data_IF_438080722955
#
_entry.id   IF_438080722955
#
_cell.length_a   1.000
_cell.length_b   1.000
_cell.length_c   1.000
_cell.angle_alpha   90.00
_cell.angle_beta   90.00
_cell.angle_gamma   90.00
#
_symmetry.space_group_name_H-M   'P 1'
#
loop_
_entity.id
_entity.type
_entity.pdbx_description
1 polymer ?
#
# COMPACT_ATOMS: atom_id res chain seq x y z
N UNK A 1 24.40 12.03 -0.97
CA UNK A 1 24.72 11.38 -0.33
C UNK A 1 24.06 9.59 -1.22
N UNK A 2 24.85 9.20 -2.16
CA UNK A 2 24.17 7.59 -2.94
C UNK A 2 23.58 7.05 -1.87
N UNK A 3 23.68 6.65 -0.75
CA UNK A 3 23.36 5.70 0.11
C UNK A 3 21.87 6.03 0.39
N UNK A 4 21.74 7.31 0.60
CA UNK A 4 20.35 8.06 0.79
C UNK A 4 19.00 7.59 0.59
N UNK A 5 19.87 7.62 -1.39
CA UNK A 5 19.10 7.31 -2.39
C UNK A 5 18.65 5.69 -2.58
N UNK A 6 19.79 4.39 -2.72
CA UNK A 6 19.36 3.29 -2.02
C UNK A 6 18.63 3.17 -0.57
N UNK A 7 18.83 3.44 0.01
CA UNK A 7 17.87 3.33 1.42
C UNK A 7 16.42 3.97 0.79
N UNK A 8 16.39 4.94 0.53
CA UNK A 8 14.77 5.76 -0.38
C UNK A 8 14.24 4.27 -1.29
N UNK A 9 14.89 4.47 -2.05
CA UNK A 9 14.60 3.17 -3.30
C UNK A 9 13.89 2.01 -2.68
N UNK A 10 14.76 1.41 -1.74
CA UNK A 10 14.34 0.13 -1.16
C UNK A 10 13.15 0.30 -0.20
N UNK A 11 12.62 1.29 0.40
CA UNK A 11 11.92 1.87 1.17
C UNK A 11 10.30 1.76 -0.12
N UNK A 12 10.29 1.76 -1.35
CA UNK A 12 9.35 1.41 -2.22
C UNK A 12 9.42 0.52 -2.61
N UNK A 13 10.50 -0.49 -2.74
CA UNK A 13 10.48 -1.97 -3.27
C UNK A 13 10.70 -2.86 -1.81
N UNK A 14 9.95 -2.27 -0.78
CA UNK A 14 9.28 -3.16 0.44
C UNK A 14 8.14 -3.96 -0.03
N UNK A 15 7.94 -3.20 -1.31
CA UNK A 15 6.21 -3.75 -1.59
C UNK A 15 6.50 -5.92 -1.72
N UNK A 16 7.59 -5.87 -2.50
CA UNK A 16 7.84 -7.31 -2.44
C UNK A 16 8.05 -8.06 -1.20
N UNK A 17 8.52 -7.90 -0.27
CA UNK A 17 9.25 -8.70 0.54
C UNK A 17 8.38 -8.39 2.10
N UNK A 18 8.40 -7.24 2.77
CA UNK A 18 8.05 -6.15 3.63
C UNK A 18 7.54 -4.90 4.11
N UNK A 19 6.09 -4.81 3.16
CA UNK A 19 5.60 -3.09 2.98
C UNK A 19 5.40 -2.52 3.92
N UNK A 20 5.68 -2.47 5.13
CA UNK A 20 5.25 -2.00 6.63
C UNK A 20 6.83 -1.89 6.72
N UNK A 21 7.08 -2.81 7.66
CA UNK A 21 8.00 -3.40 8.37
C UNK A 21 9.62 -1.95 8.02
N UNK A 22 10.02 -2.52 6.53
CA UNK A 22 11.27 -1.69 6.29
C UNK A 22 10.83 -0.12 6.36
N UNK A 23 9.79 0.36 5.51
CA UNK A 23 9.40 1.69 5.46
C UNK A 23 9.35 2.32 7.25
N UNK A 24 8.97 1.49 7.78
CA UNK A 24 8.84 1.81 9.45
C UNK A 24 10.33 2.06 10.32
N UNK A 25 10.80 1.17 10.32
CA UNK A 25 12.22 1.30 10.39
C UNK A 25 12.76 2.39 10.08
N UNK A 26 12.96 2.48 8.51
CA UNK A 26 13.45 3.54 8.03
C UNK A 26 13.16 4.78 8.20
N UNK A 27 11.98 5.34 8.81
CA UNK A 27 11.24 6.36 9.01
C UNK A 27 12.03 6.80 10.40
N UNK A 28 11.83 5.55 11.58
CA UNK A 28 12.18 6.29 12.66
C UNK A 28 13.97 6.21 12.70
N UNK A 29 14.88 5.60 12.08
CA UNK A 29 16.73 5.58 11.98
C UNK A 29 16.78 6.29 11.17
N UNK A 30 16.29 6.41 9.53
CA UNK A 30 17.28 7.40 8.74
C UNK A 30 17.64 8.66 8.86
N UNK A 31 17.82 9.55 8.34
CA UNK A 31 17.88 11.02 8.00
C UNK A 31 16.73 12.03 7.31
N UNK A 32 16.55 12.97 7.43
CA UNK A 32 15.23 13.47 7.18
C UNK A 32 15.23 13.19 5.85
N UNK A 33 16.01 13.33 4.63
CA UNK A 33 16.33 13.21 3.19
C UNK A 33 15.74 11.76 2.80
N UNK A 34 15.83 10.92 3.75
CA UNK A 34 15.15 9.14 3.21
C UNK A 34 13.79 9.33 3.71
N UNK A 35 13.26 9.31 5.55
CA UNK A 35 12.40 9.67 6.08
C UNK A 35 10.81 10.32 5.22
N UNK A 36 11.06 10.97 4.06
CA UNK A 36 10.35 11.30 3.49
C UNK A 36 9.78 10.75 2.55
N UNK A 37 10.81 9.79 1.58
CA UNK A 37 10.26 8.50 1.06
C UNK A 37 10.02 7.24 1.70
N UNK A 38 10.59 6.67 2.93
CA UNK A 38 10.05 5.93 4.01
C UNK A 38 8.21 5.97 4.10
N UNK A 39 7.91 7.47 4.68
CA UNK A 39 6.53 7.51 4.83
C UNK A 39 5.73 7.80 3.95
N UNK A 40 6.21 8.01 2.50
CA UNK A 40 5.51 7.63 1.21
C UNK A 40 5.27 6.80 1.17
N UNK A 41 6.46 5.78 0.91
CA UNK A 41 6.62 4.15 0.56
C UNK A 41 5.27 3.55 1.52
N UNK A 42 5.15 4.21 3.24
CA UNK A 42 4.32 3.41 4.09
C UNK A 42 2.68 3.89 3.35
N UNK A 43 2.93 4.39 3.14
CA UNK A 43 1.64 5.39 2.66
C UNK A 43 0.86 4.44 1.16
N UNK A 44 2.15 4.19 0.77
CA UNK A 44 1.11 3.72 -0.51
C UNK A 44 1.04 2.20 -0.62
N UNK A 45 1.79 1.61 0.22
CA UNK A 45 1.58 0.46 0.93
C UNK A 45 0.33 0.37 1.50
N UNK A 46 -0.37 1.67 2.38
CA UNK A 46 -1.62 1.01 3.80
C UNK A 46 -2.54 1.36 2.72
N UNK A 47 -2.52 1.91 1.49
CA UNK A 47 -3.78 2.18 0.98
C UNK A 47 -4.42 1.09 0.17
N UNK A 48 -3.93 0.12 -0.12
CA UNK A 48 -4.37 -0.94 -0.91
C UNK A 48 -5.48 -2.07 0.58
N UNK A 49 -4.73 -1.94 1.79
CA UNK A 49 -5.28 -2.40 2.95
C UNK A 49 -6.74 -2.02 3.29
N UNK A 50 -5.98 -0.23 3.32
CA UNK A 50 -7.43 0.31 3.83
C UNK A 50 -8.71 0.29 2.90
N UNK A 51 -8.45 0.36 1.56
CA UNK A 51 -9.64 -0.21 0.71
C UNK A 51 -10.15 -1.52 1.35
N UNK A 52 -9.56 -2.74 1.48
CA UNK A 52 -10.26 -4.00 1.72
C UNK A 52 -10.93 -3.94 2.88
N UNK A 53 -10.34 -2.95 4.16
CA UNK A 53 -10.99 -3.47 5.42
C UNK A 53 -12.48 -2.32 4.89
N UNK A 54 -12.60 -1.78 4.13
CA UNK A 54 -13.18 -0.29 4.23
C UNK A 54 -14.56 -1.06 3.40
N UNK A 55 -14.01 -1.67 2.50
CA UNK A 55 -14.92 -2.78 1.40
C UNK A 55 -15.59 -3.71 2.63
N UNK A 56 -14.89 -4.30 3.15
CA UNK A 56 -14.92 -5.58 4.01
C UNK A 56 -16.15 -4.99 5.01
N UNK A 57 -16.06 -3.69 5.81
CA UNK A 57 -16.72 -3.21 6.99
C UNK A 57 -18.10 -2.94 6.37
N UNK A 58 -18.30 -2.04 4.64
CA UNK A 58 -19.38 -1.87 3.78
C UNK A 58 -20.16 -3.73 3.63
N UNK A 59 -19.38 -4.12 3.51
CA UNK A 59 -19.87 -5.73 2.70
C UNK A 59 -20.69 -6.12 3.83
N UNK A 60 -20.19 -6.14 5.30
CA UNK A 60 -20.47 -6.95 6.70
C UNK A 60 -21.81 -5.77 7.22
N UNK A 61 -21.75 -4.57 7.10
CA UNK A 61 -23.16 -4.08 6.92
C UNK A 61 -24.58 -4.34 6.32
N UNK A 62 -23.87 -4.63 5.13
CA UNK A 62 -25.16 -4.91 4.46
C UNK A 62 -25.57 -6.33 4.60
N UNK A 63 -24.79 -7.54 5.14
CA UNK A 63 -25.03 -8.02 5.53
C UNK A 63 -25.71 -8.74 7.03
N UNK A 64 -25.48 -7.51 8.07
CA UNK A 64 -26.70 -7.28 9.36
C UNK A 64 -27.36 -6.41 8.87
N UNK A 65 -28.00 -5.89 7.71
CA UNK A 65 -28.80 -5.12 7.64
C UNK A 65 -30.48 -6.11 6.94
N UNK A 66 -29.92 -7.25 7.21
CA UNK A 66 -30.94 -8.33 6.20
C UNK A 66 -30.89 -8.29 4.71
N UNK A 67 -29.64 -7.82 4.26
CA UNK A 67 -29.61 -7.63 2.60
C UNK A 67 -30.09 -9.25 2.49
N UNK A 68 -30.70 -9.70 1.06
CA UNK A 68 -30.16 -11.21 0.24
C UNK A 68 -29.00 -11.37 0.38
N UNK A 69 -28.75 -12.73 0.72
CA UNK A 69 -27.33 -13.18 0.29
C UNK A 69 -27.00 -12.97 -0.83
N UNK A 70 -27.85 -12.93 -1.68
CA UNK A 70 -27.36 -12.58 -3.25
C UNK A 70 -26.85 -11.27 -3.06
N UNK A 71 -27.46 -9.80 -2.43
CA UNK A 71 -26.72 -8.52 -2.05
C UNK A 71 -25.15 -8.18 -1.41
N UNK A 72 -25.07 -9.81 -0.74
CA UNK A 72 -24.14 -9.81 0.23
C UNK A 72 -22.95 -10.18 -0.76
N UNK A 73 -23.03 -11.38 -1.47
CA UNK A 73 -22.34 -11.87 -2.17
C UNK A 73 -21.84 -10.57 -3.31
N UNK A 74 -22.53 -10.10 -3.84
CA UNK A 74 -21.89 -8.97 -5.30
C UNK A 74 -21.04 -8.19 -4.17
N UNK A 75 -21.61 -7.77 -2.73
CA UNK A 75 -20.64 -6.41 -2.60
C UNK A 75 -19.52 -7.06 -2.01
N UNK A 76 -19.09 -8.42 -1.43
CA UNK A 76 -18.06 -9.32 -1.42
C UNK A 76 -16.80 -8.97 -2.44
N UNK A 77 -17.85 -9.81 -3.54
CA UNK A 77 -16.57 -9.89 -4.94
C UNK A 77 -16.20 -8.64 -5.41
N UNK A 78 -17.37 -7.55 -5.30
CA UNK A 78 -17.11 -6.12 -5.63
C UNK A 78 -15.87 -5.80 -5.34
N UNK A 79 -15.79 -5.76 -3.62
CA UNK A 79 -14.73 -5.75 -2.93
C UNK A 79 -13.39 -6.10 -3.14
N UNK A 80 -13.30 -7.02 -3.64
CA UNK A 80 -12.78 -7.90 -3.87
C UNK A 80 -11.51 -7.20 -5.32
N UNK A 81 -12.65 -7.45 -6.12
CA UNK A 81 -11.93 -6.69 -7.47
C UNK A 81 -11.56 -5.59 -6.92
N UNK A 82 -12.37 -4.55 -6.44
CA UNK A 82 -11.80 -3.02 -6.73
C UNK A 82 -10.65 -3.16 -5.88
N UNK A 83 -10.15 -3.65 -4.85
CA UNK A 83 -9.21 -3.74 -3.87
C UNK A 83 -7.98 -4.88 -4.63
N UNK A 84 -8.19 -5.57 -5.66
CA UNK A 84 -7.34 -5.76 -6.57
C UNK A 84 -6.61 -5.24 -7.24
N UNK A 85 -7.51 -4.09 -7.69
CA UNK A 85 -6.89 -2.79 -8.82
C UNK A 85 -6.15 -1.91 -8.38
N UNK A 86 -6.65 -1.73 -7.17
CA UNK A 86 -6.00 -0.51 -6.34
C UNK A 86 -4.34 -1.28 -5.66
N UNK A 87 -4.61 -2.53 -5.63
CA UNK A 87 -3.49 -2.96 -5.29
C UNK A 87 -2.38 -3.33 -6.20
N UNK A 88 -2.90 -3.94 -7.37
CA UNK A 88 -1.96 -3.41 -8.85
C UNK A 88 -1.33 -1.91 -9.17
N UNK A 89 -2.14 -1.12 -8.93
CA UNK A 89 -2.17 0.24 -9.09
C UNK A 89 -0.64 0.89 -8.31
N UNK A 90 -1.18 1.08 -6.72
CA UNK A 90 -0.03 1.06 -5.81
C UNK A 90 1.22 -0.06 -6.18
N UNK A 91 1.05 -1.29 -6.19
CA UNK A 91 2.41 -2.02 -6.84
C UNK A 91 3.15 -1.41 -7.69
N UNK A 92 2.76 -1.19 -8.87
CA UNK A 92 3.39 -0.87 -10.52
C UNK A 92 3.84 0.90 -9.66
N UNK A 93 3.11 1.62 -8.79
CA UNK A 93 3.60 2.68 -8.59
C UNK A 93 4.66 2.87 -7.81
N UNK A 94 4.59 1.77 -6.74
CA UNK A 94 6.07 1.84 -5.77
C UNK A 94 7.14 1.29 -6.86
N UNK A 95 6.94 0.36 -7.49
CA UNK A 95 8.25 0.34 -8.88
C UNK A 95 8.48 1.49 -9.31
N UNK A 96 7.54 1.75 -10.02
CA UNK A 96 8.27 2.98 -10.68
C UNK A 96 8.82 3.87 -10.07
N UNK A 97 8.75 4.42 -8.57
CA UNK A 97 9.04 5.41 -8.22
C UNK A 97 10.54 4.77 -7.04
N UNK A 98 10.25 3.92 -7.01
CA UNK A 98 11.68 3.11 -6.17
C UNK A 98 12.90 3.15 -7.45
N UNK A 99 12.56 2.64 -8.37
CA UNK A 99 13.50 2.77 -9.78
C UNK A 99 13.60 4.26 -9.84
N UNK A 100 12.90 5.60 -9.70
CA UNK A 100 12.93 6.71 -10.63
C UNK A 100 14.08 7.28 -8.86
N UNK A 101 13.96 6.57 -8.18
CA UNK A 101 14.67 7.58 -6.43
C UNK A 101 15.71 7.07 -6.41
N UNK A 102 16.47 5.10 -7.38
CA UNK A 102 17.43 4.98 -7.42
C UNK A 102 18.44 5.41 -8.61
N UNK A 103 17.50 6.13 -9.78
CA UNK A 103 18.52 6.57 -11.03
C UNK A 103 18.54 8.38 -10.81
N UNK A 104 18.01 8.74 -9.32
CA UNK A 104 18.37 9.89 -8.83
C UNK A 104 19.50 10.12 -8.37
N UNK A 105 20.64 8.95 -8.06
CA UNK A 105 21.67 8.56 -7.81
C UNK A 105 22.87 9.43 -7.87
#
# INVERSE_FOLDING_TARGET
MKGNHILSSLCYFSVFFAPFLLPIIVYFVGDKAVQSHAKKALWTHLVPYVTLVIGLVVSGTIGMNQGTETAVGFSIVATYIITAIVMIYYFIWNIVKGVKVLNEM
#
